data_IF_144105370673
#
_entry.id   IF_144105370673
#
_cell.length_a   1.000
_cell.length_b   1.000
_cell.length_c   1.000
_cell.angle_alpha   90.00
_cell.angle_beta   90.00
_cell.angle_gamma   90.00
#
_symmetry.space_group_name_H-M   'P 1'
#
loop_
_entity.id
_entity.type
_entity.pdbx_description
1 polymer ?
#
# COMPACT_ATOMS: atom_id res chain seq x y z
N UNK A 1 0.91 4.28 14.98
CA UNK A 1 0.63 4.25 13.50
C UNK A 1 1.24 3.63 12.31
N UNK A 2 2.60 2.74 12.94
CA UNK A 2 2.61 1.65 11.98
C UNK A 2 1.76 0.32 11.53
N UNK A 3 0.96 0.22 13.18
CA UNK A 3 -0.28 -0.85 12.70
C UNK A 3 -1.06 -0.58 11.93
N UNK A 4 -1.39 0.87 11.74
CA UNK A 4 -2.96 1.64 10.84
C UNK A 4 -2.04 1.53 9.64
N UNK A 5 -1.09 1.99 9.23
CA UNK A 5 -0.89 2.59 8.05
C UNK A 5 -0.47 0.31 7.40
N UNK A 6 -0.03 -0.20 8.54
CA UNK A 6 -0.02 -2.16 7.91
C UNK A 6 -1.54 -2.28 7.27
N UNK A 7 -2.78 -2.05 8.10
CA UNK A 7 -3.65 -2.50 8.04
C UNK A 7 -4.41 -1.45 7.07
N UNK A 8 -4.42 -0.81 6.99
CA UNK A 8 -5.02 0.42 5.70
C UNK A 8 -4.14 -0.18 4.27
N UNK A 9 -2.78 -0.51 4.30
CA UNK A 9 -2.40 -0.69 3.48
C UNK A 9 -2.64 -1.69 2.65
N UNK A 10 -2.89 -2.89 3.68
CA UNK A 10 -3.42 -4.16 3.02
C UNK A 10 -5.02 -4.30 2.65
N UNK A 11 -5.85 -3.19 2.72
CA UNK A 11 -7.38 -2.88 2.07
C UNK A 11 -6.97 -1.97 0.93
N UNK A 12 -6.02 -1.69 0.39
CA UNK A 12 -5.78 -0.80 -0.77
C UNK A 12 -5.96 0.94 -0.18
N UNK A 13 -5.89 1.29 1.01
CA UNK A 13 -5.22 2.59 1.21
C UNK A 13 -4.18 2.69 1.51
N UNK A 14 -3.45 2.44 0.53
CA UNK A 14 -1.39 2.56 0.82
C UNK A 14 -1.61 4.46 0.01
N UNK A 15 -0.53 4.65 1.63
CA UNK A 15 -0.68 5.93 1.33
C UNK A 15 -0.86 7.07 2.37
N UNK A 16 -2.15 6.48 3.15
CA UNK A 16 -2.83 7.51 4.32
C UNK A 16 -1.78 8.12 5.44
N UNK A 17 -0.39 6.68 5.71
CA UNK A 17 0.05 7.56 6.45
C UNK A 17 1.05 8.78 5.79
N UNK A 18 1.06 8.90 4.62
CA UNK A 18 1.95 10.20 4.47
C UNK A 18 1.08 11.21 3.98
N UNK A 19 -0.61 10.90 4.04
CA UNK A 19 -1.48 11.98 4.19
C UNK A 19 -1.18 12.83 5.30
N UNK A 20 -1.49 11.78 6.14
CA UNK A 20 -1.44 12.16 7.57
C UNK A 20 -0.15 13.19 7.74
N UNK A 21 0.60 13.02 7.62
CA UNK A 21 2.45 13.38 7.61
C UNK A 21 2.66 14.65 6.77
N UNK A 22 1.49 15.46 6.20
CA UNK A 22 1.56 16.41 5.48
C UNK A 22 2.20 16.00 4.02
N UNK A 23 2.18 14.81 3.51
CA UNK A 23 2.85 14.53 2.20
C UNK A 23 2.09 13.91 1.51
N UNK A 24 1.30 15.28 0.97
CA UNK A 24 -0.01 15.00 -0.01
C UNK A 24 0.81 14.06 -1.34
N UNK A 25 1.56 14.47 -2.03
CA UNK A 25 1.60 14.03 -3.15
C UNK A 25 2.76 12.78 -3.07
N UNK A 26 2.90 12.16 -2.17
CA UNK A 26 3.79 11.20 -2.07
C UNK A 26 2.44 10.13 -1.15
N UNK A 27 1.58 10.28 -0.88
CA UNK A 27 0.37 10.01 -0.27
C UNK A 27 -0.67 9.61 -1.34
N UNK A 28 -0.96 10.59 -2.10
CA UNK A 28 -1.54 10.13 -3.35
C UNK A 28 -1.26 9.28 -4.36
N UNK A 29 -0.01 9.55 -4.25
CA UNK A 29 0.71 8.48 -5.40
C UNK A 29 0.44 7.39 -4.75
N UNK A 30 0.54 6.69 -3.80
CA UNK A 30 0.62 5.60 -2.93
C UNK A 30 -0.71 5.24 -3.17
N UNK A 31 -2.01 5.73 -3.13
CA UNK A 31 -2.96 5.60 -2.81
C UNK A 31 -3.57 5.23 -3.99
N UNK A 32 -3.48 6.39 -5.10
CA UNK A 32 -3.60 5.64 -6.60
C UNK A 32 -3.22 4.13 -7.07
N UNK A 33 -1.83 4.23 -6.66
CA UNK A 33 -1.18 2.48 -6.66
C UNK A 33 -1.79 1.60 -5.83
N UNK A 34 -2.66 1.75 -5.00
CA UNK A 34 -3.24 0.80 -3.94
C UNK A 34 -5.12 0.43 -4.61
N UNK A 35 -5.16 1.51 -5.32
CA UNK A 35 -6.74 1.73 -5.95
C UNK A 35 -6.83 1.11 -7.10
N UNK A 36 -5.38 0.80 -7.92
CA UNK A 36 -5.21 0.30 -8.90
C UNK A 36 -4.96 -1.79 -9.16
N UNK A 37 -4.15 -1.56 -8.16
CA UNK A 37 -3.92 -3.13 -7.79
C UNK A 37 -5.49 -4.24 -6.70
N UNK A 38 -5.77 -2.87 -6.12
CA UNK A 38 -6.72 -4.16 -5.09
C UNK A 38 -7.84 -4.60 -6.38
N UNK A 39 -8.30 -3.67 -7.19
CA UNK A 39 -9.39 -4.44 -8.01
C UNK A 39 -8.68 -5.57 -9.02
N UNK A 40 -7.62 -4.90 -9.76
CA UNK A 40 -6.79 -6.06 -10.39
C UNK A 40 -6.58 -7.37 -9.89
N UNK A 41 -6.39 -7.67 -8.15
CA UNK A 41 -6.25 -8.86 -7.91
C UNK A 41 -7.72 -9.50 -7.65
N UNK A 42 -8.74 -8.33 -6.97
CA UNK A 42 -9.98 -9.00 -7.19
C UNK A 42 -10.94 -9.83 -8.62
N UNK A 43 -10.22 -9.31 -9.43
CA UNK A 43 -10.62 -9.45 -11.10
C UNK A 43 -10.07 -10.47 -11.46
N UNK A 44 -8.60 -10.80 -11.09
CA UNK A 44 -7.40 -12.43 -10.87
C UNK A 44 -8.37 -13.44 -9.81
N UNK A 45 -8.54 -12.98 -8.84
CA UNK A 45 -9.10 -14.14 -7.93
C UNK A 45 -10.25 -14.54 -8.72
N UNK A 46 -11.42 -13.77 -8.76
CA UNK A 46 -12.90 -13.95 -10.08
C UNK A 46 -12.97 -14.92 -11.07
N UNK A 47 -11.58 -14.38 -11.60
CA UNK A 47 -11.26 -15.07 -13.07
C UNK A 47 -11.02 -16.68 -12.72
N UNK A 48 -10.16 -17.02 -11.48
CA UNK A 48 -9.63 -17.85 -11.01
C UNK A 48 -10.82 -19.17 -10.68
N UNK A 49 -11.77 -18.22 -9.89
CA UNK A 49 -12.89 -18.84 -9.07
C UNK A 49 -13.98 -19.31 -10.39
N UNK A 50 -14.11 -18.69 -11.25
CA UNK A 50 -14.79 -19.08 -12.53
C UNK A 50 -13.83 -20.21 -13.50
N UNK A 51 -12.65 -20.33 -13.65
CA UNK A 51 -12.07 -21.12 -14.75
C UNK A 51 -12.05 -22.15 -13.78
N UNK A 52 -12.18 -22.64 -12.50
CA UNK A 52 -11.84 -24.13 -12.17
C UNK A 52 -10.39 -23.96 -11.51
N UNK A 53 -10.23 -24.95 -10.74
CA UNK A 53 -8.55 -25.17 -10.19
C UNK A 53 -8.18 -26.20 -11.82
N UNK A 54 -8.58 -27.08 -12.48
CA UNK A 54 -7.99 -27.64 -13.60
C UNK A 54 -7.59 -27.06 -14.73
N UNK A 55 -7.93 -25.80 -15.41
CA UNK A 55 -8.09 -24.80 -15.94
C UNK A 55 -6.80 -23.47 -16.04
N UNK A 56 -6.25 -23.46 -15.31
CA UNK A 56 -5.11 -22.52 -14.61
C UNK A 56 -4.22 -22.20 -15.73
N UNK A 57 -4.16 -21.38 -16.62
CA UNK A 57 -3.05 -20.83 -17.57
C UNK A 57 -1.95 -20.14 -16.91
N UNK A 58 -0.37 -21.11 -16.81
CA UNK A 58 0.75 -20.29 -16.47
C UNK A 58 0.92 -18.92 -16.76
N UNK A 59 0.12 -18.43 -17.78
CA UNK A 59 0.06 -17.18 -18.25
C UNK A 59 -0.36 -16.00 -17.24
N UNK A 60 -1.25 -16.28 -16.60
CA UNK A 60 -1.78 -15.93 -15.39
C UNK A 60 -1.31 -15.93 -14.39
N UNK A 61 -0.75 -17.38 -13.93
CA UNK A 61 -0.20 -17.60 -12.41
C UNK A 61 0.85 -16.36 -12.19
N UNK A 62 1.97 -16.54 -13.28
CA UNK A 62 3.00 -16.25 -12.92
C UNK A 62 3.31 -14.75 -12.50
N UNK A 63 2.31 -13.99 -13.72
CA UNK A 63 2.13 -12.68 -13.73
C UNK A 63 1.75 -12.04 -12.46
N UNK A 64 0.47 -13.18 -11.32
CA UNK A 64 -0.11 -12.82 -10.24
C UNK A 64 1.27 -13.09 -9.26
N UNK A 65 1.77 -14.11 -9.20
CA UNK A 65 2.51 -14.23 -8.33
C UNK A 65 3.73 -12.85 -8.27
N UNK A 66 4.60 -12.90 -9.92
CA UNK A 66 5.21 -11.43 -10.06
C UNK A 66 4.83 -9.82 -8.84
N UNK A 67 2.88 -10.18 -9.36
CA UNK A 67 2.44 -8.69 -8.75
C UNK A 67 2.10 -8.69 -7.42
N UNK A 68 2.31 -9.97 -7.20
CA UNK A 68 1.79 -10.15 -5.43
C UNK A 68 3.34 -10.09 -4.33
N UNK A 69 4.06 -10.31 -5.22
CA UNK A 69 5.73 -10.26 -4.80
C UNK A 69 5.80 -8.75 -4.45
N UNK A 70 5.89 -8.06 -5.93
CA UNK A 70 5.97 -6.70 -5.92
C UNK A 70 4.92 -5.77 -5.14
N UNK A 71 3.26 -6.25 -4.64
CA UNK A 71 2.70 -5.47 -3.76
C UNK A 71 3.75 -5.66 -2.43
N UNK A 72 3.34 -6.95 -1.74
CA UNK A 72 4.55 -6.91 -0.73
C UNK A 72 5.81 -6.17 0.16
N UNK A 73 6.16 -5.84 -1.28
CA UNK A 73 7.53 -5.10 -1.01
C UNK A 73 7.07 -3.98 -0.78
N UNK A 74 6.10 -3.38 -1.96
CA UNK A 74 5.91 -1.94 -1.61
C UNK A 74 5.49 -1.48 -0.07
N UNK A 75 3.93 -2.49 0.34
CA UNK A 75 3.23 -2.81 1.38
C UNK A 75 4.37 -2.61 2.60
N UNK A 76 5.65 -3.23 2.70
CA UNK A 76 6.48 -3.15 3.47
C UNK A 76 7.29 -1.75 3.42
N UNK A 77 7.79 -1.18 2.62
CA UNK A 77 8.20 -0.16 2.09
C UNK A 77 7.48 1.05 2.77
N UNK A 78 6.53 1.25 2.17
CA UNK A 78 5.08 2.05 2.19
C UNK A 78 5.35 2.10 3.84
N UNK A 79 5.24 1.43 4.72
CA UNK A 79 4.60 1.13 5.88
C UNK A 79 5.98 1.73 6.71
N UNK A 80 6.87 1.52 6.24
CA UNK A 80 8.19 1.93 7.07
C UNK A 80 8.85 3.03 7.03
N UNK A 81 8.28 4.15 5.45
CA UNK A 81 8.49 5.07 4.98
C UNK A 81 7.53 5.99 6.00
N UNK A 82 6.26 5.62 5.87
CA UNK A 82 5.28 6.52 6.83
C UNK A 82 5.44 6.62 7.92
N UNK A 83 6.12 5.33 9.18
CA UNK A 83 6.47 5.19 10.10
C UNK A 83 7.47 6.32 10.45
N UNK A 84 8.67 6.14 9.69
CA UNK A 84 9.68 7.11 9.82
C UNK A 84 9.35 8.66 10.04
N UNK A 85 8.59 8.99 8.28
CA UNK A 85 7.80 10.29 8.36
C UNK A 85 7.31 10.63 9.58
N UNK A 86 6.33 9.84 10.42
CA UNK A 86 5.31 10.08 11.51
C UNK A 86 6.40 10.24 12.97
N UNK A 87 7.65 9.52 13.23
CA UNK A 87 8.29 9.80 13.88
C UNK A 87 9.11 11.27 13.72
N UNK A 88 9.62 11.70 12.48
CA UNK A 88 10.22 12.72 12.35
C UNK A 88 9.17 14.22 12.52
N UNK A 89 8.13 13.54 12.19
CA UNK A 89 6.96 14.90 12.36
C UNK A 89 6.68 15.20 13.83
N UNK A 90 6.53 13.87 14.84
CA UNK A 90 6.46 14.18 16.13
C UNK A 90 7.75 14.51 16.67
N UNK A 91 9.06 14.19 16.18
CA UNK A 91 10.05 15.23 17.02
C UNK A 91 10.04 16.60 16.53
N UNK A 92 10.04 16.95 15.88
CA UNK A 92 9.62 18.53 14.86
C UNK A 92 8.72 19.07 15.98
N UNK A 93 7.48 18.58 16.16
CA UNK A 93 6.40 19.32 16.91
C UNK A 93 7.25 19.39 18.73
N UNK A 94 7.33 18.49 18.90
CA UNK A 94 7.80 18.56 20.37
C UNK A 94 9.20 19.42 20.77
N UNK A 95 10.09 19.89 19.40
CA UNK A 95 10.99 20.84 19.92
C UNK A 95 10.72 22.00 19.47
N UNK A 96 9.78 22.17 19.16
CA UNK A 96 9.34 23.97 18.18
C UNK A 96 7.58 23.58 18.67
N UNK A 97 7.31 23.07 19.04
CA UNK A 97 5.73 23.30 19.31
C UNK A 97 4.94 23.67 18.30
N UNK A 98 5.13 23.82 17.03
CA UNK A 98 4.32 23.78 15.73
C UNK A 98 4.80 22.66 14.57
N UNK A 99 3.65 22.66 14.36
CA UNK A 99 3.98 21.24 12.94
C UNK A 99 4.77 21.99 12.04
N UNK A 100 5.38 21.09 11.02
CA UNK A 100 6.57 21.49 10.50
C UNK A 100 5.40 21.37 9.01
N UNK A 101 4.24 22.08 9.04
CA UNK A 101 3.54 23.12 7.56
C UNK A 101 3.04 23.74 7.90
#
# INVERSE_FOLDING_TARGET
MLLIALILGIIGFMGIGHLYVGKIARGIALLIFGLIIVPMFVAVMMYLMVSGIGYIDETVIVPFIVLTVIWLIVLIWQTYDAHELAKQYNHVLRTTGLPPW
#
